data_IF_283936466560
#
_entry.id   IF_283936466560
#
_cell.length_a   1.000
_cell.length_b   1.000
_cell.length_c   1.000
_cell.angle_alpha   90.00
_cell.angle_beta   90.00
_cell.angle_gamma   90.00
#
_symmetry.space_group_name_H-M   'P 1'
#
loop_
_entity.id
_entity.type
_entity.pdbx_description
1 polymer ?
#
# COMPACT_ATOMS: atom_id res chain seq x y z
N UNK A 1 -11.05 -6.21 -14.28
CA UNK A 1 -11.52 -6.29 -13.06
C UNK A 1 -10.93 -5.61 -11.66
N UNK A 2 -11.83 -5.06 -11.50
CA UNK A 2 -11.48 -3.97 -9.81
C UNK A 2 -11.84 -4.73 -8.74
N UNK A 3 -11.11 -4.64 -8.04
CA UNK A 3 -10.92 -5.42 -6.69
C UNK A 3 -10.61 -4.37 -5.69
N UNK A 4 -12.00 -4.37 -4.41
CA UNK A 4 -11.44 -3.58 -3.57
C UNK A 4 -11.41 -4.45 -2.41
N UNK A 5 -10.00 -3.41 -1.56
CA UNK A 5 -10.10 -3.49 -0.13
C UNK A 5 -10.72 -2.61 0.75
N UNK A 6 -11.43 -3.31 1.86
CA UNK A 6 -12.19 -2.66 2.83
C UNK A 6 -11.34 -3.26 3.88
N UNK A 7 -10.93 -2.33 5.07
CA UNK A 7 -10.34 -2.59 6.54
C UNK A 7 -11.58 -1.76 7.32
N UNK A 8 -12.16 -3.03 8.18
CA UNK A 8 -12.70 -2.11 9.03
C UNK A 8 -11.82 -1.23 10.29
N UNK A 9 -12.21 -0.11 10.34
CA UNK A 9 -11.41 0.91 10.84
C UNK A 9 -11.80 1.59 12.06
N UNK A 10 -12.98 0.89 12.57
CA UNK A 10 -13.28 1.22 13.98
C UNK A 10 -12.38 1.41 14.98
N UNK A 11 -11.46 0.77 14.70
CA UNK A 11 -10.38 1.11 15.87
C UNK A 11 -8.93 2.83 15.07
N UNK A 12 -8.91 3.05 14.07
CA UNK A 12 -8.21 3.99 14.00
C UNK A 12 -8.53 5.51 14.42
N UNK A 13 -9.62 5.84 15.72
CA UNK A 13 -9.91 6.96 16.10
C UNK A 13 -8.31 7.81 16.49
N UNK A 14 -7.16 7.63 16.18
CA UNK A 14 -5.91 7.85 16.30
C UNK A 14 -5.00 8.13 15.13
N UNK A 15 -5.46 7.46 14.22
CA UNK A 15 -4.29 7.90 13.05
C UNK A 15 -4.66 9.38 12.34
N UNK A 16 -3.95 10.30 12.67
CA UNK A 16 -3.74 11.57 11.75
C UNK A 16 -3.37 11.61 10.33
N UNK A 17 -2.76 10.47 10.12
CA UNK A 17 -1.83 10.48 8.60
C UNK A 17 -2.92 9.55 7.88
N UNK A 18 -3.24 10.42 6.29
CA UNK A 18 -4.28 9.72 5.42
C UNK A 18 -3.79 8.13 5.00
N UNK A 19 -4.86 7.23 5.00
CA UNK A 19 -4.65 6.01 4.58
C UNK A 19 -3.41 5.41 3.41
N UNK A 20 -4.13 6.73 2.32
CA UNK A 20 -3.28 6.84 1.39
C UNK A 20 -1.76 6.38 1.69
N UNK A 21 -1.40 7.55 2.44
CA UNK A 21 0.19 7.80 3.17
C UNK A 21 0.75 6.61 3.74
N UNK A 22 -0.06 5.88 4.55
CA UNK A 22 0.23 4.82 5.15
C UNK A 22 0.59 4.02 4.28
N UNK A 23 0.31 3.30 3.02
CA UNK A 23 0.31 2.64 2.33
C UNK A 23 1.14 2.78 1.24
N UNK A 24 1.69 4.29 0.89
CA UNK A 24 2.36 4.70 0.48
C UNK A 24 3.74 4.90 1.09
N UNK A 25 3.92 4.94 2.00
CA UNK A 25 4.72 4.94 3.38
C UNK A 25 5.35 3.27 3.61
N UNK A 26 4.72 2.49 3.87
CA UNK A 26 4.74 0.91 3.87
C UNK A 26 5.48 0.72 2.36
N UNK A 27 5.11 1.40 1.34
CA UNK A 27 5.73 0.54 -0.13
C UNK A 27 7.36 1.51 -0.17
N UNK A 28 7.27 2.93 0.18
CA UNK A 28 8.83 3.49 0.26
C UNK A 28 9.92 2.35 1.36
N UNK A 29 9.09 1.89 2.55
CA UNK A 29 10.02 1.52 3.34
C UNK A 29 10.39 -0.15 2.94
N UNK A 30 9.25 -0.66 2.35
CA UNK A 30 10.15 -2.03 1.51
C UNK A 30 11.22 -1.36 0.38
N UNK A 31 11.08 -0.66 -0.40
CA UNK A 31 12.03 -0.28 -1.16
C UNK A 31 12.94 0.11 -0.80
N UNK A 32 13.12 0.85 0.54
CA UNK A 32 14.41 1.15 1.30
C UNK A 32 14.95 -0.28 1.59
N UNK A 33 14.29 -0.98 2.43
CA UNK A 33 14.92 -2.22 3.19
C UNK A 33 15.22 -3.48 2.31
N UNK A 34 15.09 -3.16 1.06
CA UNK A 34 15.65 -4.45 0.33
C UNK A 34 16.54 -4.03 -0.65
N UNK A 35 17.79 -4.96 -0.92
CA UNK A 35 18.87 -4.44 -2.06
C UNK A 35 18.43 -4.37 -4.03
N UNK A 36 18.63 -3.66 -4.35
CA UNK A 36 18.33 -3.73 -5.37
C UNK A 36 18.53 -4.79 -6.33
N UNK A 37 19.49 -5.88 -6.06
CA UNK A 37 20.02 -6.88 -6.91
C UNK A 37 19.06 -8.13 -6.34
N UNK A 38 18.35 -7.75 -5.00
CA UNK A 38 17.67 -8.90 -4.68
C UNK A 38 16.09 -8.80 -4.43
N UNK A 39 15.66 -7.54 -5.06
CA UNK A 39 14.12 -6.51 -5.04
C UNK A 39 13.55 -7.55 -5.78
N UNK A 40 13.71 -7.93 -7.39
CA UNK A 40 12.98 -9.29 -7.85
C UNK A 40 12.68 -10.10 -7.48
N UNK A 41 13.55 -10.98 -6.82
CA UNK A 41 13.78 -12.25 -6.25
C UNK A 41 12.82 -12.50 -4.79
N UNK A 42 12.79 -11.34 -3.81
CA UNK A 42 12.29 -10.73 -2.79
C UNK A 42 10.56 -10.26 -2.39
N UNK A 43 10.55 -9.87 -3.65
CA UNK A 43 9.05 -8.94 -3.64
C UNK A 43 8.55 -10.34 -5.01
N UNK A 44 8.95 -10.48 -6.02
CA UNK A 44 8.42 -11.35 -7.10
C UNK A 44 8.14 -10.35 -8.30
N UNK A 45 8.43 -8.72 -8.23
CA UNK A 45 8.26 -8.21 -9.72
C UNK A 45 9.62 -7.19 -9.85
N UNK A 46 9.71 -7.08 -10.52
CA UNK A 46 11.06 -5.70 -11.35
C UNK A 46 10.86 -4.52 -10.22
N UNK A 47 12.25 -4.00 -9.87
CA UNK A 47 12.36 -2.53 -9.13
C UNK A 47 11.52 -1.69 -10.05
N UNK A 48 11.26 -1.51 -11.20
CA UNK A 48 10.52 -0.26 -11.97
C UNK A 48 9.19 -0.81 -11.83
N UNK A 49 8.99 -1.60 -12.13
CA UNK A 49 7.41 -1.75 -11.95
C UNK A 49 7.03 -1.27 -10.30
N UNK A 50 7.58 -1.96 -9.07
CA UNK A 50 7.05 -1.61 -8.32
C UNK A 50 7.35 -0.03 -7.95
N UNK A 51 8.42 0.68 -8.27
CA UNK A 51 8.34 1.76 -8.61
C UNK A 51 7.02 2.91 -8.96
N UNK A 52 7.02 2.38 -10.05
CA UNK A 52 5.99 2.85 -10.71
C UNK A 52 4.66 2.77 -9.84
N UNK A 53 4.64 1.23 -9.78
CA UNK A 53 3.24 1.23 -8.27
C UNK A 53 3.33 2.35 -7.21
N UNK A 54 4.36 2.72 -6.66
CA UNK A 54 4.31 4.00 -5.67
C UNK A 54 4.00 4.72 -6.11
N UNK A 55 4.08 5.52 -7.88
CA UNK A 55 3.80 6.55 -7.73
C UNK A 55 2.75 6.71 -8.65
N UNK A 56 2.28 6.02 -8.90
CA UNK A 56 0.64 5.55 -8.80
C UNK A 56 -0.30 5.33 -7.74
N UNK A 57 0.36 4.94 -6.74
CA UNK A 57 -0.84 5.41 -5.47
C UNK A 57 -0.16 7.02 -5.15
N UNK A 58 0.99 7.96 -5.05
CA UNK A 58 1.20 8.94 -4.81
C UNK A 58 -0.14 9.32 -6.01
N UNK A 59 -0.16 9.42 -7.06
CA UNK A 59 -1.27 10.06 -7.55
C UNK A 59 -2.57 10.05 -8.35
N UNK A 60 -2.94 8.45 -7.12
CA UNK A 60 -4.23 8.28 -7.06
C UNK A 60 -5.50 9.47 -6.19
N UNK A 61 -5.36 9.52 -6.77
CA UNK A 61 -7.01 11.01 -6.16
C UNK A 61 -7.73 9.90 -6.33
N UNK A 62 -8.59 10.02 -4.22
CA UNK A 62 -9.98 9.03 -4.24
C UNK A 62 -10.76 9.41 -4.92
N UNK A 63 -11.76 8.32 -5.66
CA UNK A 63 -12.40 8.64 -6.26
C UNK A 63 -13.50 9.52 -5.31
N UNK A 64 -14.06 11.08 -6.20
CA UNK A 64 -15.15 11.25 -5.32
C UNK A 64 -16.23 10.53 -5.02
N UNK A 65 -16.43 9.86 -3.89
CA UNK A 65 -17.99 9.32 -3.71
C UNK A 65 -19.37 10.09 -3.52
N UNK A 66 -19.87 9.56 -4.44
CA UNK A 66 -21.37 10.46 -4.46
C UNK A 66 -22.28 10.36 -3.09
N UNK A 67 -22.35 10.87 -1.60
CA UNK A 67 -22.88 10.35 -0.63
C UNK A 67 -22.41 9.05 0.62
N UNK A 68 -23.25 9.40 1.46
CA UNK A 68 -23.02 8.83 2.61
C UNK A 68 -21.82 7.20 2.99
N UNK A 69 -21.53 6.56 1.96
CA UNK A 69 -20.98 5.64 2.34
C UNK A 69 -19.30 5.89 2.43
N UNK A 70 -18.90 6.87 2.74
CA UNK A 70 -17.29 7.14 3.35
C UNK A 70 -17.36 6.60 4.84
N UNK A 71 -18.46 6.58 5.36
CA UNK A 71 -18.49 6.96 7.20
C UNK A 71 -18.28 5.64 7.50
N UNK A 72 -17.95 4.60 7.07
CA UNK A 72 -18.40 3.17 8.12
C UNK A 72 -16.93 2.38 7.88
N UNK A 73 -16.39 2.41 6.23
CA UNK A 73 -15.85 0.81 6.23
C UNK A 73 -14.70 0.74 5.20
N UNK A 74 -13.99 1.67 5.06
CA UNK A 74 -12.41 1.53 4.70
C UNK A 74 -12.05 1.90 3.85
N UNK A 75 -10.75 1.35 3.22
CA UNK A 75 -10.12 2.02 1.75
C UNK A 75 -10.06 1.76 0.58
N UNK A 76 -11.22 2.18 0.06
CA UNK A 76 -11.76 1.61 -1.32
C UNK A 76 -10.02 1.86 -2.20
N UNK A 77 -9.02 1.15 -2.44
CA UNK A 77 -8.45 1.31 -3.08
C UNK A 77 -8.80 0.33 -4.80
N UNK A 78 -9.03 1.38 -6.02
CA UNK A 78 -9.21 0.52 -6.93
C UNK A 78 -7.69 0.57 -8.34
N UNK A 79 -7.51 -0.79 -8.34
CA UNK A 79 -6.01 -0.95 -9.47
C UNK A 79 -6.37 -1.42 -10.59
N UNK A 80 -5.79 -1.46 -11.63
CA UNK A 80 -5.88 -2.55 -13.09
C UNK A 80 -5.47 -3.50 -11.91
N UNK A 81 -5.30 -5.00 -12.64
CA UNK A 81 -5.48 -6.67 -12.20
C UNK A 81 -3.98 -6.46 -12.27
N UNK A 82 -3.02 -5.91 -12.86
CA UNK A 82 -1.62 -6.06 -13.32
C UNK A 82 -1.38 -5.34 -12.18
N UNK A 83 -1.70 -4.59 -11.85
CA UNK A 83 -1.04 -3.59 -10.77
C UNK A 83 -1.37 -4.17 -9.02
N UNK A 84 -2.46 -4.43 -9.28
CA UNK A 84 -2.80 -5.92 -8.00
C UNK A 84 -2.31 -6.83 -7.86
N UNK A 85 -1.72 -7.51 -8.89
CA UNK A 85 -0.87 -8.88 -8.24
C UNK A 85 0.45 -8.02 -7.99
N UNK A 86 0.94 -7.08 -8.44
CA UNK A 86 1.92 -6.60 -7.86
C UNK A 86 2.15 -6.08 -6.52
N UNK A 87 0.92 -5.35 -6.27
CA UNK A 87 1.08 -4.90 -4.58
C UNK A 87 0.26 -5.77 -4.00
N UNK A 88 -0.37 -7.13 -4.28
CA UNK A 88 -0.83 -8.38 -3.28
C UNK A 88 0.85 -8.83 -3.31
N UNK A 89 1.90 -9.04 -4.46
CA UNK A 89 2.96 -9.69 -4.10
C UNK A 89 4.25 -9.03 -2.47
N UNK A 90 4.31 -7.46 -3.09
CA UNK A 90 4.95 -6.16 -2.31
C UNK A 90 4.15 -6.92 -0.94
N UNK A 91 2.75 -6.63 -0.57
CA UNK A 91 2.52 -6.75 1.14
C UNK A 91 2.31 -8.45 1.17
N UNK A 92 2.52 -9.23 0.25
CA UNK A 92 2.96 -10.89 1.15
C UNK A 92 4.61 -10.77 1.55
N UNK A 93 5.66 -10.07 0.65
CA UNK A 93 6.94 -10.16 1.10
C UNK A 93 7.92 -9.01 2.22
N UNK A 94 6.60 -8.26 2.29
CA UNK A 94 6.72 -7.09 3.71
C UNK A 94 5.96 -8.27 4.59
N UNK A 95 4.64 -8.88 4.67
CA UNK A 95 4.09 -9.42 6.12
C UNK A 95 5.09 -10.66 6.37
N UNK A 96 5.73 -11.08 5.86
CA UNK A 96 6.67 -12.54 5.40
C UNK A 96 8.23 -12.25 5.67
N UNK A 97 8.55 -11.72 5.28
CA UNK A 97 9.84 -11.21 4.62
C UNK A 97 10.67 -10.00 4.62
N UNK A 98 10.39 -8.83 4.81
CA UNK A 98 10.90 -7.60 4.77
C UNK A 98 10.98 -7.04 6.31
N UNK A 99 12.12 -7.03 6.97
CA UNK A 99 12.33 -6.08 8.15
C UNK A 99 12.11 -4.78 8.30
N UNK A 100 11.43 -4.29 8.41
CA UNK A 100 11.23 -2.98 8.65
C UNK A 100 11.57 -2.39 9.92
N UNK A 101 12.77 -1.60 10.36
CA UNK A 101 12.65 -1.47 11.85
C UNK A 101 11.92 -0.20 12.19
N UNK A 102 10.99 -0.13 13.19
CA UNK A 102 10.07 1.41 14.19
C UNK A 102 9.20 1.55 12.46
N UNK A 103 8.61 -0.03 12.16
CA UNK A 103 7.80 -0.07 11.52
C UNK A 103 6.15 0.98 11.49
N UNK A 104 5.95 1.11 13.23
CA UNK A 104 4.82 1.77 13.03
C UNK A 104 4.52 3.18 13.13
N UNK A 105 6.05 3.87 13.53
CA UNK A 105 6.42 5.72 13.45
C UNK A 105 6.65 5.76 12.19
N UNK A 106 7.68 4.82 11.16
CA UNK A 106 7.79 4.90 9.59
C UNK A 106 6.68 5.12 8.50
N UNK A 107 5.87 4.32 8.83
CA UNK A 107 4.28 4.21 8.54
C UNK A 107 3.31 5.42 8.73
N UNK A 108 3.49 5.32 9.75
CA UNK A 108 2.44 7.01 10.54
C UNK A 108 1.50 6.53 11.39
N UNK A 109 1.67 5.10 12.09
CA UNK A 109 0.50 5.13 12.90
C UNK A 109 0.50 5.01 14.67
#
# INVERSE_FOLDING_TARGET
>A
MEIILSTDISDLGKITTSSKSIIVNILNETLASIHEYEFSSRIGCSLDEFKELINDFRKWEKPRPSGEEYLKKGIKIVLPLEKWIIFSQAMNAICYGVNIPNFEEKIGI
#
